data_IF_115609886904
#
_entry.id   IF_115609886904
#
_cell.length_a   1.000
_cell.length_b   1.000
_cell.length_c   1.000
_cell.angle_alpha   90.00
_cell.angle_beta   90.00
_cell.angle_gamma   90.00
#
_symmetry.space_group_name_H-M   'P 1'
#
loop_
_entity.id
_entity.type
_entity.pdbx_description
1 polymer ?
#
# COMPACT_ATOMS: atom_id res chain seq x y z
N UNK A 1 -8.83 6.61 -9.39
CA UNK A 1 -10.20 7.24 -9.80
C UNK A 1 -10.63 8.74 -8.41
N UNK A 2 -10.87 9.81 -9.49
CA UNK A 2 -11.53 10.49 -8.09
C UNK A 2 -10.48 11.74 -7.91
N UNK A 3 -9.50 11.45 -8.56
CA UNK A 3 -8.20 12.59 -8.06
C UNK A 3 -8.24 13.81 -9.35
N UNK A 4 -8.42 14.97 -8.66
CA UNK A 4 -8.72 16.20 -8.94
C UNK A 4 -7.02 16.28 -10.55
N UNK A 5 -6.27 15.46 -10.44
CA UNK A 5 -4.95 15.68 -11.26
C UNK A 5 -5.17 14.73 -12.58
N UNK A 6 -6.43 14.08 -12.98
CA UNK A 6 -7.03 13.41 -13.64
C UNK A 6 -7.59 14.37 -14.71
N UNK A 7 -8.65 15.44 -13.84
CA UNK A 7 -9.53 16.38 -14.25
C UNK A 7 -8.63 17.97 -14.94
N UNK A 8 -7.08 17.87 -14.66
CA UNK A 8 -6.13 19.29 -14.77
C UNK A 8 -5.23 19.08 -15.85
N UNK A 9 -5.64 17.82 -16.96
CA UNK A 9 -4.67 17.71 -18.10
C UNK A 9 -3.15 17.85 -17.74
N UNK A 10 -2.68 17.13 -16.69
CA UNK A 10 -1.36 17.01 -16.09
C UNK A 10 -0.47 16.21 -17.03
N UNK A 11 0.91 16.68 -17.37
CA UNK A 11 1.39 15.99 -18.39
C UNK A 11 1.76 14.32 -17.62
N UNK A 12 1.44 13.24 -17.80
CA UNK A 12 1.70 12.26 -17.09
C UNK A 12 3.34 11.74 -17.86
N UNK A 13 4.17 11.36 -17.63
CA UNK A 13 5.53 10.94 -18.13
C UNK A 13 4.93 9.77 -18.92
N UNK A 14 5.30 9.60 -19.73
CA UNK A 14 5.74 8.05 -20.73
C UNK A 14 6.47 6.79 -19.73
N UNK A 15 6.41 5.79 -20.65
CA UNK A 15 7.36 4.22 -20.13
C UNK A 15 8.62 5.02 -19.80
N UNK A 16 8.44 5.97 -21.59
CA UNK A 16 10.46 6.08 -21.58
C UNK A 16 10.90 6.71 -20.85
N UNK A 17 10.18 7.72 -20.22
CA UNK A 17 11.11 8.98 -19.67
C UNK A 17 10.36 8.35 -17.95
N UNK A 18 9.86 7.59 -17.80
CA UNK A 18 9.65 6.78 -16.54
C UNK A 18 11.17 5.87 -15.97
N UNK A 19 11.30 5.13 -17.73
CA UNK A 19 12.58 4.02 -17.51
C UNK A 19 13.90 5.19 -17.00
N UNK A 20 13.92 6.21 -17.59
CA UNK A 20 15.45 6.62 -17.78
C UNK A 20 15.61 7.41 -16.10
N UNK A 21 14.44 7.52 -15.41
CA UNK A 21 14.29 8.05 -14.34
C UNK A 21 14.79 7.11 -13.04
N UNK A 22 13.99 5.83 -13.53
CA UNK A 22 14.69 4.66 -12.85
C UNK A 22 15.56 4.26 -12.79
N UNK A 23 16.64 4.13 -14.25
CA UNK A 23 17.77 3.85 -14.37
C UNK A 23 18.89 5.20 -13.46
N UNK A 24 18.31 6.20 -13.75
CA UNK A 24 19.18 7.07 -13.03
C UNK A 24 19.15 7.04 -11.73
N UNK A 25 17.86 6.49 -10.85
CA UNK A 25 17.93 5.76 -9.28
C UNK A 25 18.74 5.30 -8.87
N UNK A 26 18.64 4.24 -9.83
CA UNK A 26 19.40 2.84 -9.81
C UNK A 26 20.54 2.76 -9.66
N UNK A 27 21.57 4.03 -10.31
CA UNK A 27 22.72 4.11 -10.13
C UNK A 27 22.97 5.49 -8.93
N UNK A 28 22.70 6.33 -8.52
CA UNK A 28 22.44 7.23 -7.79
C UNK A 28 22.46 6.77 -6.32
N UNK A 29 21.60 5.75 -6.02
CA UNK A 29 20.86 5.84 -4.83
C UNK A 29 21.96 4.17 -4.11
N UNK A 30 22.93 3.71 -4.82
CA UNK A 30 23.94 2.98 -4.07
C UNK A 30 24.74 3.62 -3.98
N UNK A 31 25.38 4.48 -4.80
CA UNK A 31 26.27 5.38 -4.42
C UNK A 31 26.17 6.28 -3.17
N UNK A 32 24.90 6.70 -2.99
CA UNK A 32 24.33 7.19 -1.96
C UNK A 32 24.03 7.02 -0.66
N UNK A 33 24.90 5.22 -0.23
CA UNK A 33 24.56 4.32 0.50
C UNK A 33 22.92 3.76 0.65
N UNK A 34 22.34 3.82 -0.13
CA UNK A 34 20.51 3.29 -0.58
C UNK A 34 20.70 1.90 -0.55
N UNK A 35 19.97 1.01 -0.11
CA UNK A 35 19.75 -0.48 -0.91
C UNK A 35 18.28 -0.43 -1.22
N UNK A 36 17.62 -1.39 -2.07
CA UNK A 36 16.44 -1.95 -2.36
C UNK A 36 15.96 -3.16 -1.00
N UNK A 37 14.70 -2.51 -0.81
CA UNK A 37 14.37 -3.52 0.68
C UNK A 37 12.52 -4.01 0.21
N UNK A 38 12.21 -3.46 -0.58
CA UNK A 38 10.91 -4.03 -0.51
C UNK A 38 10.64 -3.75 -2.67
N UNK A 39 9.84 -4.78 -2.98
CA UNK A 39 9.31 -4.51 -4.36
C UNK A 39 7.82 -4.20 -4.26
N UNK A 40 6.92 -3.35 -4.86
CA UNK A 40 5.71 -3.53 -5.34
C UNK A 40 5.67 -3.30 -6.65
N UNK A 41 4.32 -4.47 -7.26
CA UNK A 41 4.07 -4.05 -8.50
C UNK A 41 2.75 -3.60 -8.43
N UNK A 42 2.75 -2.35 -8.95
CA UNK A 42 1.41 -1.72 -8.78
C UNK A 42 0.73 -1.75 -9.99
N UNK A 43 -0.38 -1.65 -10.31
CA UNK A 43 -1.25 -1.72 -11.24
C UNK A 43 -1.55 -0.45 -12.20
N UNK A 44 -1.25 -0.25 -13.45
CA UNK A 44 -1.76 0.64 -14.34
C UNK A 44 -0.79 1.94 -14.21
N UNK A 45 0.67 1.61 -13.80
CA UNK A 45 2.22 2.57 -13.96
C UNK A 45 2.26 2.37 -15.57
N UNK A 46 3.02 3.80 -15.66
CA UNK A 46 3.48 4.18 -16.97
C UNK A 46 4.72 2.91 -17.36
N UNK A 47 4.56 2.47 -18.60
CA UNK A 47 5.69 1.97 -18.93
C UNK A 47 5.37 -0.02 -17.84
N UNK A 48 4.45 -0.05 -17.09
CA UNK A 48 4.75 -1.09 -16.11
C UNK A 48 5.61 -1.82 -15.13
N UNK A 49 6.66 -0.56 -14.81
CA UNK A 49 7.80 -0.67 -13.91
C UNK A 49 7.06 -1.48 -12.65
N UNK A 50 7.72 -1.84 -11.67
CA UNK A 50 8.05 -1.85 -10.21
C UNK A 50 8.13 -0.84 -9.63
N UNK A 51 7.29 -0.45 -8.51
CA UNK A 51 7.93 0.34 -7.24
C UNK A 51 8.82 -0.36 -6.30
N UNK A 52 10.10 0.59 -6.17
CA UNK A 52 11.05 -0.23 -5.28
C UNK A 52 11.23 0.47 -4.39
N UNK A 53 11.13 0.26 -2.96
CA UNK A 53 11.84 1.12 -1.29
C UNK A 53 13.28 1.03 -1.60
N UNK A 54 13.62 1.69 -1.37
CA UNK A 54 15.18 2.50 -1.41
C UNK A 54 14.86 2.73 0.18
N UNK A 55 16.31 2.53 1.07
CA UNK A 55 16.63 3.00 2.48
C UNK A 55 18.40 2.50 2.65
N UNK A 56 18.66 3.40 3.46
CA UNK A 56 20.04 3.38 4.45
C UNK A 56 19.51 1.69 5.19
N UNK A 57 20.95 1.21 5.05
CA UNK A 57 21.05 0.23 6.06
C UNK A 57 20.15 -0.05 7.39
N UNK A 58 19.37 -0.52 8.27
CA UNK A 58 19.29 -0.50 9.30
C UNK A 58 17.88 0.85 9.93
N UNK A 59 17.35 1.12 8.10
CA UNK A 59 16.81 2.28 8.89
C UNK A 59 15.11 1.76 7.96
N UNK A 60 15.30 0.30 7.28
CA UNK A 60 14.03 -0.18 6.77
C UNK A 60 12.81 -0.15 7.90
N UNK A 61 11.62 0.54 6.67
CA UNK A 61 10.12 0.85 7.02
C UNK A 61 9.68 -0.56 7.50
N UNK A 62 9.45 -1.49 8.62
CA UNK A 62 9.19 -2.48 8.63
C UNK A 62 7.89 -2.63 8.66
N UNK A 63 6.84 -1.57 8.45
CA UNK A 63 5.37 -1.31 7.92
C UNK A 63 5.51 -1.79 6.84
N UNK A 64 6.09 -1.56 5.90
CA UNK A 64 6.35 -1.67 4.27
C UNK A 64 6.20 -3.13 3.68
N UNK A 65 7.74 -3.78 4.88
CA UNK A 65 8.20 -5.37 5.09
C UNK A 65 6.82 -6.13 5.10
N UNK A 66 6.05 -5.57 6.31
CA UNK A 66 5.28 -6.28 6.52
C UNK A 66 3.76 -6.84 6.12
N UNK A 67 3.78 -5.22 5.36
CA UNK A 67 2.10 -5.48 4.26
C UNK A 67 2.22 -5.54 2.97
N UNK A 68 3.54 -6.33 2.96
CA UNK A 68 4.23 -6.31 1.32
C UNK A 68 4.42 -8.06 1.22
N UNK A 69 5.24 -8.64 2.46
CA UNK A 69 5.15 -10.18 2.57
C UNK A 69 4.28 -10.69 3.66
N UNK A 70 3.08 -9.60 3.67
CA UNK A 70 2.22 -10.23 4.68
C UNK A 70 2.17 -10.89 5.58
N UNK A 71 3.33 -10.48 6.66
CA UNK A 71 3.51 -11.30 8.26
C UNK A 71 3.04 -11.26 9.23
N UNK A 72 2.04 -9.90 8.87
CA UNK A 72 1.31 -9.35 10.10
C UNK A 72 -0.29 -9.10 10.02
N UNK A 73 -1.21 -9.33 10.52
CA UNK A 73 -2.42 -8.69 10.53
C UNK A 73 -2.37 -7.34 10.27
N UNK A 74 -3.34 -6.29 9.68
CA UNK A 74 -3.11 -5.20 9.86
C UNK A 74 -4.87 -4.42 10.11
N UNK A 75 -5.11 -3.50 11.41
CA UNK A 75 -6.16 -3.18 11.82
C UNK A 75 -6.46 -2.06 10.77
N UNK A 76 -7.11 -1.56 9.78
CA UNK A 76 -7.12 -0.24 9.27
C UNK A 76 -8.86 0.20 9.88
N UNK A 77 -8.75 1.44 10.08
CA UNK A 77 -9.54 2.92 10.09
C UNK A 77 -9.63 3.76 9.30
N UNK A 78 -10.77 4.32 8.92
CA UNK A 78 -11.42 5.26 8.51
C UNK A 78 -12.05 5.15 6.70
N UNK A 79 -12.42 6.37 5.95
CA UNK A 79 -13.02 5.78 4.78
C UNK A 79 -12.20 5.29 3.57
N UNK A 80 -12.39 4.29 3.07
CA UNK A 80 -12.09 3.26 2.81
C UNK A 80 -10.64 2.76 3.06
N UNK A 81 -10.35 2.59 4.06
CA UNK A 81 -9.65 1.71 5.00
C UNK A 81 -9.50 0.26 4.64
N UNK A 82 -8.52 -0.51 4.47
CA UNK A 82 -8.55 -2.37 4.39
C UNK A 82 -7.38 -2.74 5.33
N UNK A 83 -8.50 -3.28 6.17
CA UNK A 83 -8.19 -4.68 7.12
C UNK A 83 -7.59 -5.69 6.89
N UNK A 84 -6.67 -6.21 6.97
CA UNK A 84 -6.38 -7.13 6.48
C UNK A 84 -6.05 -8.14 7.63
N UNK A 85 -6.23 -9.40 7.72
CA UNK A 85 -6.21 -10.83 8.84
C UNK A 85 -5.76 -11.74 8.21
N UNK A 86 -4.52 -12.09 8.49
CA UNK A 86 -2.93 -13.34 8.30
C UNK A 86 -3.59 -14.04 9.53
N UNK A 87 -3.46 -15.30 9.31
CA UNK A 87 -3.59 -16.03 9.90
C UNK A 87 -2.05 -16.78 9.89
N UNK A 88 -1.95 -16.77 11.40
CA UNK A 88 -0.54 -17.42 12.51
C UNK A 88 -0.11 -18.97 11.57
N UNK A 89 -0.74 -19.65 11.27
CA UNK A 89 -0.73 -21.07 10.59
C UNK A 89 -0.60 -20.87 9.54
N UNK A 90 -0.48 -19.84 8.57
CA UNK A 90 -1.03 -19.72 7.28
C UNK A 90 -2.89 -19.87 6.93
N UNK A 91 -2.93 -19.29 5.79
CA UNK A 91 -4.36 -20.06 5.19
C UNK A 91 -4.56 -18.53 4.33
N UNK A 92 -5.93 -18.26 3.87
CA UNK A 92 -6.64 -17.45 3.41
C UNK A 92 -6.72 -16.30 4.31
N UNK A 93 -5.77 -15.16 3.37
CA UNK A 93 -5.81 -14.25 4.14
C UNK A 93 -7.50 -13.23 3.53
N UNK A 94 -8.18 -12.65 4.69
CA UNK A 94 -9.36 -11.97 4.89
C UNK A 94 -9.04 -10.31 4.60
N UNK A 95 -9.84 -10.13 3.98
CA UNK A 95 -10.06 -8.41 4.08
C UNK A 95 -11.14 -7.87 4.13
N UNK A 96 -11.76 -6.56 5.43
CA UNK A 96 -12.62 -6.07 5.30
C UNK A 96 -11.82 -4.46 4.60
N UNK A 97 -12.85 -4.21 4.34
CA UNK A 97 -13.15 -2.63 3.39
C UNK A 97 -13.98 -2.14 3.99
N UNK A 98 -13.42 -0.70 4.54
CA UNK A 98 -14.23 0.00 4.74
C UNK A 98 -14.70 0.96 3.49
N UNK A 99 -16.28 1.47 3.24
CA UNK A 99 -16.86 2.45 2.32
C UNK A 99 -15.24 3.61 2.10
N UNK A 100 -15.72 3.80 1.24
CA UNK A 100 -14.47 4.97 0.53
C UNK A 100 -14.96 6.40 0.91
N UNK A 101 -16.32 6.93 0.55
CA UNK A 101 -17.18 7.98 0.60
C UNK A 101 -17.56 8.55 1.91
N UNK A 102 -16.72 9.95 2.68
CA UNK A 102 -16.81 10.17 3.76
C UNK A 102 -18.08 10.29 4.33
N UNK A 103 -19.58 10.27 3.44
CA UNK A 103 -20.53 10.57 3.92
C UNK A 103 -21.41 9.00 4.47
N UNK A 104 -20.94 8.37 3.14
CA UNK A 104 -21.31 6.58 3.35
C UNK A 104 -20.63 5.73 5.01
N UNK A 105 -19.14 6.20 4.74
CA UNK A 105 -18.57 5.74 6.02
C UNK A 105 -19.19 6.83 7.44
N UNK A 106 -19.53 7.67 7.42
CA UNK A 106 -19.98 8.37 8.66
C UNK A 106 -21.42 7.54 8.67
N UNK A 107 -22.32 7.34 7.95
CA UNK A 107 -23.66 7.12 7.82
C UNK A 107 -23.15 5.58 8.37
N UNK A 108 -22.32 4.55 7.79
CA UNK A 108 -22.44 3.25 8.76
C UNK A 108 -21.24 3.49 10.19
N UNK A 109 -21.06 4.47 10.88
CA UNK A 109 -20.19 4.61 11.42
C UNK A 109 -20.04 2.87 12.49
N UNK A 110 -21.22 3.17 13.09
CA UNK A 110 -21.93 2.00 14.77
C UNK A 110 -21.32 0.67 13.54
N UNK A 111 -22.03 0.17 12.69
CA UNK A 111 -21.86 -1.12 11.68
C UNK A 111 -20.18 -1.25 11.42
N UNK A 112 -19.31 0.26 11.23
CA UNK A 112 -17.96 -0.46 11.14
C UNK A 112 -17.66 -1.16 12.46
N UNK A 113 -17.81 -0.29 13.80
CA UNK A 113 -17.36 -0.13 14.96
C UNK A 113 -17.85 -1.71 15.46
N UNK A 114 -18.70 -1.85 15.40
CA UNK A 114 -19.14 -3.41 15.79
C UNK A 114 -18.73 -4.56 14.85
N UNK A 115 -18.63 -4.80 13.44
CA UNK A 115 -17.92 -5.33 12.66
C UNK A 115 -16.13 -5.40 12.99
N UNK A 116 -15.78 -4.14 13.20
CA UNK A 116 -14.60 -4.02 13.91
C UNK A 116 -14.04 -4.77 15.42
N UNK A 117 -15.19 -4.87 16.48
CA UNK A 117 -15.06 -5.53 17.85
C UNK A 117 -14.99 -7.08 17.30
N UNK A 118 -15.77 -7.77 16.73
CA UNK A 118 -15.92 -9.02 16.52
C UNK A 118 -14.68 -9.20 15.15
N UNK A 119 -13.76 -8.81 14.88
CA UNK A 119 -12.47 -9.41 14.99
C UNK A 119 -11.32 -10.11 15.77
N UNK A 120 -11.94 -9.41 17.06
CA UNK A 120 -11.30 -10.16 18.00
C UNK A 120 -11.30 -11.64 18.22
N UNK A 121 -12.26 -12.14 17.36
CA UNK A 121 -12.61 -13.51 17.63
C UNK A 121 -11.62 -14.51 16.69
N UNK A 122 -11.29 -13.48 15.41
CA UNK A 122 -10.28 -14.19 14.64
C UNK A 122 -9.00 -14.71 15.17
N UNK A 123 -8.35 -14.20 16.13
CA UNK A 123 -7.19 -14.56 17.08
C UNK A 123 -7.49 -14.93 18.17
N UNK A 124 -8.52 -15.75 18.28
CA UNK A 124 -8.81 -16.95 19.61
C UNK A 124 -8.80 -18.00 19.08
#
# INVERSE_FOLDING_TARGET
RGSNLMAQDAPIPDGAAVGEMLDFAGTVLPRAGYAPYYLYRQKFMSGGFENVGWTRPGQENLYNICIMEELCSILAMGGGASTKLVRPNGGRLERHIDPKYPTEYIANIDRICAAKAELEAFFQ
#
